data_IF_230579850590
#
_entry.id   IF_230579850590
#
_cell.length_a   1.000
_cell.length_b   1.000
_cell.length_c   1.000
_cell.angle_alpha   90.00
_cell.angle_beta   90.00
_cell.angle_gamma   90.00
#
_symmetry.space_group_name_H-M   'P 1'
#
loop_
_entity.id
_entity.type
_entity.pdbx_description
1 polymer ?
#
# COMPACT_ATOMS: atom_id res chain seq x y z
N UNK A 1 0.59 9.89 23.43
CA UNK A 1 0.78 11.83 23.30
C UNK A 1 -0.23 12.17 22.63
N UNK A 2 -0.97 12.88 22.70
CA UNK A 2 -2.21 13.53 22.05
C UNK A 2 -1.78 14.32 20.78
N UNK A 3 -1.07 14.24 19.85
CA UNK A 3 -1.29 15.38 18.54
C UNK A 3 -2.54 15.72 17.99
N UNK A 4 -2.83 16.96 18.71
CA UNK A 4 -4.33 17.50 18.23
C UNK A 4 -3.74 18.00 16.36
N UNK A 5 -3.98 17.03 15.76
CA UNK A 5 -4.09 17.25 14.25
C UNK A 5 -5.50 18.01 14.07
N UNK A 6 -5.76 18.92 13.66
CA UNK A 6 -7.05 19.57 13.01
C UNK A 6 -7.11 18.63 12.22
N UNK A 7 -8.35 18.25 11.75
CA UNK A 7 -8.97 18.14 10.34
C UNK A 7 -8.62 19.10 10.02
N UNK A 8 -8.00 18.40 8.43
CA UNK A 8 -7.59 19.24 7.11
C UNK A 8 -8.97 19.75 6.91
N UNK A 9 -10.12 20.41 7.47
CA UNK A 9 -11.26 21.09 6.83
C UNK A 9 -11.03 22.63 7.05
N UNK A 10 -10.54 23.39 5.66
CA UNK A 10 -10.20 24.15 5.67
C UNK A 10 -9.95 24.70 3.97
N UNK A 11 -9.08 23.86 3.17
CA UNK A 11 -9.15 24.11 1.80
C UNK A 11 -9.74 23.32 1.37
N UNK A 12 -10.42 23.59 0.23
CA UNK A 12 -11.06 22.75 -0.37
C UNK A 12 -9.72 21.90 -1.07
N UNK A 13 -9.73 20.66 -0.87
CA UNK A 13 -8.80 19.85 -1.89
C UNK A 13 -8.99 19.72 -3.20
N UNK A 14 -8.56 19.91 -4.18
CA UNK A 14 -8.62 20.55 -5.17
C UNK A 14 -8.19 18.62 -5.83
N UNK A 15 -8.80 18.89 -7.17
CA UNK A 15 -9.33 17.24 -7.64
C UNK A 15 -8.10 16.76 -8.07
N UNK A 16 -7.02 17.44 -8.84
CA UNK A 16 -5.62 17.45 -8.77
C UNK A 16 -4.87 16.38 -7.63
N UNK A 17 -5.14 16.82 -6.14
CA UNK A 17 -5.05 16.50 -5.09
C UNK A 17 -5.06 15.14 -4.89
N UNK A 18 -6.80 14.67 -4.57
CA UNK A 18 -7.67 13.69 -4.90
C UNK A 18 -6.90 12.11 -6.40
N UNK A 19 -7.07 12.79 -7.23
CA UNK A 19 -6.69 11.74 -8.14
C UNK A 19 -5.33 11.55 -8.09
N UNK A 20 -4.15 12.35 -7.42
CA UNK A 20 -2.90 12.36 -7.35
C UNK A 20 -3.06 11.05 -6.17
N UNK A 21 -3.52 11.57 -5.11
CA UNK A 21 -3.36 10.41 -3.80
C UNK A 21 -4.00 9.06 -4.25
N UNK A 22 -5.09 8.70 -5.34
CA UNK A 22 -5.91 8.09 -5.70
C UNK A 22 -4.51 6.86 -6.07
N UNK A 23 -4.06 7.27 -7.41
CA UNK A 23 -3.38 6.75 -8.24
C UNK A 23 -2.03 6.37 -7.72
N UNK A 24 -1.12 6.74 -6.60
CA UNK A 24 -0.31 6.50 -6.03
C UNK A 24 -0.58 4.90 -5.21
N UNK A 25 -1.75 5.15 -4.59
CA UNK A 25 -2.02 3.42 -4.52
C UNK A 25 -1.91 2.45 -5.53
N UNK A 26 -2.67 2.77 -6.96
CA UNK A 26 -2.65 1.74 -7.85
C UNK A 26 -1.33 1.35 -8.17
N UNK A 27 0.11 2.78 -8.69
CA UNK A 27 1.23 2.26 -8.96
C UNK A 27 2.28 2.09 -7.71
N UNK A 28 1.69 2.31 -6.39
CA UNK A 28 2.56 1.45 -5.49
C UNK A 28 3.32 2.48 -4.59
N UNK A 29 2.94 3.89 -4.88
CA UNK A 29 3.79 4.69 -4.51
C UNK A 29 4.63 5.30 -5.78
N UNK A 30 4.83 4.67 -6.63
CA UNK A 30 5.92 5.15 -7.75
C UNK A 30 5.44 6.38 -8.62
N UNK A 31 4.14 6.49 -8.96
CA UNK A 31 3.92 7.84 -9.56
C UNK A 31 3.99 9.10 -8.17
N UNK A 32 3.57 8.69 -6.72
CA UNK A 32 3.59 9.56 -5.99
C UNK A 32 5.03 9.96 -5.84
N UNK A 33 6.03 8.85 -6.09
CA UNK A 33 7.91 9.43 -5.93
C UNK A 33 7.84 10.46 -6.60
N UNK A 34 7.38 10.06 -8.08
CA UNK A 34 7.55 11.07 -9.43
C UNK A 34 7.29 12.37 -9.36
N UNK A 35 5.91 12.27 -8.46
CA UNK A 35 5.25 13.95 -8.02
C UNK A 35 5.83 14.21 -7.21
N UNK A 36 6.50 13.77 -6.13
CA UNK A 36 7.71 14.44 -5.09
C UNK A 36 8.48 15.11 -5.29
N UNK A 37 9.49 14.32 -6.31
CA UNK A 37 10.60 15.34 -7.45
C UNK A 37 10.15 16.00 -7.79
N UNK A 38 9.40 15.94 -8.64
CA UNK A 38 8.48 16.79 -9.60
C UNK A 38 8.62 18.71 -9.01
N UNK A 39 7.29 18.55 -7.79
CA UNK A 39 7.31 19.04 -6.88
C UNK A 39 8.82 19.79 -6.80
N UNK A 40 10.03 19.01 -5.89
CA UNK A 40 11.15 19.94 -5.45
C UNK A 40 11.60 20.00 -7.13
N UNK A 41 11.65 20.18 -7.96
CA UNK A 41 12.37 20.51 -9.12
C UNK A 41 11.65 21.83 -9.45
N UNK A 42 9.78 21.63 -9.81
CA UNK A 42 9.63 23.11 -9.61
C UNK A 42 9.36 24.25 -8.22
N UNK A 43 10.25 23.35 -7.51
CA UNK A 43 9.50 24.79 -6.11
C UNK A 43 8.12 24.66 -5.63
N UNK A 44 7.37 24.00 -5.97
CA UNK A 44 5.87 23.59 -5.54
C UNK A 44 6.14 22.90 -4.17
N UNK A 45 5.01 23.08 -3.28
CA UNK A 45 4.67 22.64 -2.08
C UNK A 45 4.01 21.85 -1.94
N UNK A 46 3.98 20.64 -2.13
CA UNK A 46 2.85 19.44 -2.34
C UNK A 46 1.88 19.48 -0.61
N UNK A 47 0.90 19.49 -0.48
CA UNK A 47 -0.08 19.60 0.29
C UNK A 47 0.02 17.52 0.95
N UNK A 48 0.28 18.31 2.92
CA UNK A 48 0.37 17.04 3.74
C UNK A 48 -0.58 16.22 3.14
N UNK A 49 -1.83 16.28 2.75
CA UNK A 49 -2.77 15.38 2.24
C UNK A 49 -1.93 14.64 1.44
N UNK A 50 -1.59 15.16 0.33
CA UNK A 50 -1.54 14.80 -1.18
C UNK A 50 0.51 13.80 -0.22
N UNK A 51 1.07 14.15 0.17
CA UNK A 51 1.98 13.62 1.06
C UNK A 51 1.96 12.38 2.04
N UNK A 52 0.93 12.35 2.87
CA UNK A 52 0.48 11.18 3.55
C UNK A 52 0.06 10.10 2.62
N UNK A 53 -0.50 10.21 1.73
CA UNK A 53 -0.92 9.04 0.65
C UNK A 53 0.08 8.48 0.08
N UNK A 54 1.33 9.07 -0.26
CA UNK A 54 2.43 9.01 -1.09
C UNK A 54 3.32 7.96 0.01
N UNK A 55 3.54 8.58 1.10
CA UNK A 55 4.37 7.73 1.86
C UNK A 55 3.61 6.47 2.57
N UNK A 56 2.46 6.59 2.58
CA UNK A 56 1.76 5.34 3.30
C UNK A 56 1.50 4.33 1.85
N UNK A 57 1.40 4.58 0.70
CA UNK A 57 1.44 3.67 -0.49
C UNK A 57 3.28 3.23 -0.71
N UNK A 58 4.06 4.05 -0.10
CA UNK A 58 5.53 3.60 -0.60
C UNK A 58 5.54 2.37 0.88
N UNK A 59 5.14 2.73 1.67
CA UNK A 59 5.44 2.11 3.07
C UNK A 59 4.81 0.76 2.59
N UNK A 60 3.42 0.51 2.44
CA UNK A 60 2.31 -0.52 2.50
C UNK A 60 3.23 -1.61 1.04
N UNK A 61 4.32 -0.86 0.16
CA UNK A 61 5.10 -1.37 -1.36
C UNK A 61 5.66 -1.91 -0.35
N UNK A 62 6.53 -1.13 0.50
CA UNK A 62 8.38 -2.18 1.02
C UNK A 62 7.56 -3.22 2.06
N UNK A 63 6.68 -2.82 2.79
CA UNK A 63 6.30 -4.08 3.68
C UNK A 63 5.54 -5.02 3.23
N UNK A 64 4.78 -5.25 2.15
CA UNK A 64 4.27 -6.33 1.27
C UNK A 64 6.03 -6.97 0.49
N UNK A 65 6.54 -6.35 0.04
CA UNK A 65 7.70 -6.93 -0.79
C UNK A 65 8.69 -7.39 0.38
N UNK A 66 8.91 -6.91 1.42
CA UNK A 66 9.86 -7.70 2.79
C UNK A 66 8.91 -8.95 2.90
N UNK A 67 7.02 -8.96 3.21
CA UNK A 67 6.94 -10.12 3.79
C UNK A 67 7.12 -10.98 2.42
N UNK A 68 6.61 -10.87 1.21
CA UNK A 68 7.26 -11.61 -0.08
C UNK A 68 8.70 -12.31 -0.18
N UNK A 69 9.37 -11.67 0.03
CA UNK A 69 10.96 -12.41 0.36
C UNK A 69 11.25 -13.33 1.73
N UNK A 70 10.74 -12.70 3.08
CA UNK A 70 10.48 -13.80 4.05
C UNK A 70 9.80 -14.59 3.91
N UNK A 71 9.08 -14.87 3.84
CA UNK A 71 7.66 -15.95 3.07
C UNK A 71 8.59 -16.93 2.15
N UNK A 72 9.01 -16.29 1.10
CA UNK A 72 9.97 -17.01 -0.02
C UNK A 72 11.12 -17.80 0.93
N UNK A 73 12.02 -17.62 1.59
CA UNK A 73 12.91 -17.95 2.43
C UNK A 73 12.33 -18.71 3.17
N UNK A 74 11.31 -18.86 3.98
CA UNK A 74 10.70 -19.35 5.20
C UNK A 74 10.37 -21.05 4.05
N UNK A 75 9.26 -20.79 2.97
CA UNK A 75 9.02 -22.07 2.23
C UNK A 75 10.02 -22.75 1.85
N UNK A 76 11.07 -22.23 1.17
CA UNK A 76 12.28 -22.99 1.15
C UNK A 76 13.08 -24.04 2.25
N UNK A 77 13.02 -23.11 3.32
CA UNK A 77 13.55 -23.92 4.83
C UNK A 77 12.18 -25.40 4.87
N UNK A 78 11.26 -24.88 4.81
CA UNK A 78 9.94 -25.91 5.23
C UNK A 78 9.95 -27.47 4.49
N UNK A 79 10.40 -26.67 2.52
CA UNK A 79 10.74 -27.81 1.23
C UNK A 79 11.77 -28.68 1.71
N UNK A 80 12.40 -28.42 2.68
CA UNK A 80 13.93 -29.55 2.86
C UNK A 80 12.86 -30.89 3.75
N UNK A 81 11.90 -30.83 4.37
CA UNK A 81 10.94 -31.68 5.64
C UNK A 81 10.32 -32.36 3.97
N UNK A 82 10.08 -33.68 3.86
CA UNK A 82 9.39 -34.52 3.13
C UNK A 82 7.86 -34.34 3.29
N UNK A 83 7.38 -34.30 4.30
CA UNK A 83 6.29 -34.74 4.91
C UNK A 83 5.42 -33.27 4.61
N UNK A 84 6.07 -32.52 5.63
CA UNK A 84 5.78 -30.88 5.07
C UNK A 84 5.71 -30.25 4.09
N UNK A 85 6.09 -30.22 3.09
CA UNK A 85 6.66 -30.26 1.80
C UNK A 85 5.35 -30.41 1.10
N UNK A 86 4.56 -31.16 1.31
CA UNK A 86 3.08 -31.55 0.73
C UNK A 86 2.16 -30.94 1.18
N UNK A 87 1.85 -31.21 2.38
CA UNK A 87 0.72 -30.36 3.15
C UNK A 87 0.87 -28.27 3.10
N UNK A 88 2.34 -28.30 3.40
CA UNK A 88 2.41 -27.16 2.68
C UNK A 88 2.61 -25.81 1.81
N UNK A 89 2.66 -27.58 0.66
CA UNK A 89 2.85 -26.62 -0.54
C UNK A 89 1.33 -27.25 -1.58
N UNK A 90 0.65 -28.25 -0.71
CA UNK A 90 -0.53 -27.36 -1.23
C UNK A 90 -1.26 -26.39 -0.71
N UNK A 91 -1.42 -26.38 0.52
CA UNK A 91 -1.55 -24.41 0.69
C UNK A 91 -1.20 -23.78 0.16
N UNK A 92 0.09 -23.51 -0.23
CA UNK A 92 0.66 -22.38 -1.09
C UNK A 92 -0.18 -22.21 -2.42
N UNK A 93 0.22 -23.55 -3.17
CA UNK A 93 -0.45 -23.53 -4.02
C UNK A 93 -1.64 -22.97 -4.36
N UNK A 94 -2.67 -23.14 -3.31
CA UNK A 94 -3.99 -23.05 -3.56
C UNK A 94 -4.19 -21.56 -3.15
N UNK A 95 -3.36 -20.81 -2.29
CA UNK A 95 -3.00 -19.78 -1.69
C UNK A 95 -3.17 -18.62 -2.63
N UNK A 96 -1.58 -19.02 -3.07
CA UNK A 96 -0.67 -17.73 -3.76
C UNK A 96 -0.43 -18.33 -5.30
N UNK A 97 -0.71 -19.54 -5.80
CA UNK A 97 -0.17 -19.84 -7.16
C UNK A 97 -1.80 -20.13 -7.99
N UNK A 98 -2.75 -20.93 -7.21
CA UNK A 98 -4.34 -21.01 -8.12
C UNK A 98 -4.40 -20.00 -8.07
N UNK A 99 -5.94 -20.02 -9.72
CA UNK A 99 -6.19 -19.15 -10.13
C UNK A 99 -7.55 -19.39 -10.40
N UNK A 100 -8.15 -19.00 -8.76
CA UNK A 100 -9.68 -19.37 -8.63
C UNK A 100 -10.59 -18.30 -9.20
N UNK A 101 -9.99 -17.17 -9.06
CA UNK A 101 -10.89 -15.52 -8.77
C UNK A 101 -10.42 -14.90 -10.40
N UNK A 102 -10.98 -14.62 -11.24
CA UNK A 102 -10.81 -14.06 -12.06
C UNK A 102 -9.30 -14.13 -13.12
N UNK A 103 -8.87 -15.25 -13.01
CA UNK A 103 -7.39 -15.25 -13.02
C UNK A 103 -6.38 -15.01 -12.32
N UNK A 104 -6.99 -14.44 -11.05
CA UNK A 104 -5.79 -14.31 -10.06
C UNK A 104 -5.97 -15.26 -8.50
N UNK A 105 -5.01 -15.08 -7.97
CA UNK A 105 -4.91 -16.17 -6.98
C UNK A 105 -5.32 -15.49 -5.77
N UNK A 106 -5.97 -15.76 -4.86
CA UNK A 106 -6.76 -15.45 -3.50
C UNK A 106 -5.76 -14.10 -2.80
N UNK A 107 -4.75 -14.23 -2.36
CA UNK A 107 -3.73 -13.66 -1.99
C UNK A 107 -3.65 -12.21 -2.78
N UNK A 108 -3.87 -12.92 -4.28
CA UNK A 108 -3.54 -11.50 -5.31
C UNK A 108 -4.76 -10.78 -5.28
N UNK A 109 -6.21 -11.09 -5.41
CA UNK A 109 -7.36 -10.62 -5.05
C UNK A 109 -7.27 -9.79 -4.23
N UNK A 110 -7.28 -10.63 -3.10
CA UNK A 110 -7.30 -9.75 -2.00
C UNK A 110 -6.21 -8.21 -1.21
N UNK A 111 -5.27 -8.54 -1.93
CA UNK A 111 -4.23 -7.52 -1.69
C UNK A 111 -4.89 -6.28 -3.09
N UNK A 112 -5.14 -6.47 -4.59
CA UNK A 112 -5.92 -5.74 -5.31
C UNK A 112 -7.29 -5.04 -4.94
N UNK A 113 -8.09 -5.71 -3.86
CA UNK A 113 -9.23 -5.29 -3.43
C UNK A 113 -8.76 -4.29 -2.20
N UNK A 114 -7.85 -4.75 -1.55
CA UNK A 114 -7.05 -3.71 -0.65
C UNK A 114 -6.65 -2.43 -1.02
N UNK A 115 -5.83 -2.63 -2.14
CA UNK A 115 -4.89 -1.49 -2.69
C UNK A 115 -6.39 -0.33 -3.35
N UNK A 116 -7.56 -1.08 -4.06
CA UNK A 116 -8.87 -0.39 -4.53
C UNK A 116 -9.48 0.61 -3.10
N UNK A 117 -9.71 -0.27 -2.49
CA UNK A 117 -10.22 0.39 -1.45
C UNK A 117 -9.42 1.54 -0.71
N UNK A 118 -7.83 1.15 -0.49
CA UNK A 118 -7.16 2.75 -0.37
C UNK A 118 -6.69 4.09 -1.30
N UNK A 119 -7.39 3.30 -2.49
CA UNK A 119 -7.41 4.25 -4.02
C UNK A 119 -8.63 5.34 -3.75
N UNK A 120 -9.78 4.39 -3.45
CA UNK A 120 -11.04 4.97 -3.74
C UNK A 120 -11.90 6.03 -2.16
N UNK A 121 -11.02 5.34 -0.74
CA UNK A 121 -10.83 6.56 -0.18
C UNK A 121 -9.80 7.80 -0.51
N UNK A 122 -8.94 7.99 -0.93
CA UNK A 122 -8.00 8.59 -1.46
C UNK A 122 -8.47 9.76 -2.43
N UNK A 123 -9.40 8.93 -3.73
CA UNK A 123 -10.53 9.83 -4.21
C UNK A 123 -11.38 10.87 -3.40
N UNK A 124 -12.16 9.77 -2.55
CA UNK A 124 -13.01 10.84 -1.49
C UNK A 124 -12.71 12.36 -0.50
N UNK A 125 -11.34 12.33 -0.54
CA UNK A 125 -10.48 13.03 -0.16
C UNK A 125 -10.37 12.63 1.32
N UNK A 126 -10.22 11.63 1.73
CA UNK A 126 -9.82 10.94 3.09
C UNK A 126 -8.81 10.12 3.17
N UNK A 127 -8.04 10.40 3.96
CA UNK A 127 -7.53 9.51 4.45
C UNK A 127 -7.41 8.35 5.14
N UNK A 128 -6.70 7.41 4.30
CA UNK A 128 -7.02 5.60 4.67
C UNK A 128 -6.00 5.77 5.75
N UNK A 129 -6.93 5.36 6.98
CA UNK A 129 -6.17 4.77 8.21
C UNK A 129 -6.07 3.51 8.06
N UNK A 130 -5.19 2.99 7.72
CA UNK A 130 -4.39 1.80 7.42
C UNK A 130 -3.84 1.35 8.98
N UNK A 131 -4.28 0.42 10.13
CA UNK A 131 -3.94 0.34 11.57
C UNK A 131 -2.00 -0.19 11.61
N UNK A 132 -1.16 0.55 12.35
CA UNK A 132 -0.05 0.65 12.37
C UNK A 132 0.83 1.31 11.32
N UNK A 133 0.47 1.30 10.09
CA UNK A 133 1.18 2.19 8.98
C UNK A 133 0.77 3.75 8.99
N UNK A 134 -0.16 4.05 9.41
CA UNK A 134 -0.63 5.28 9.39
C UNK A 134 -0.14 6.06 10.40
N UNK A 135 -0.29 5.07 11.85
CA UNK A 135 0.93 5.87 12.77
C UNK A 135 2.10 5.98 12.79
N UNK A 136 2.66 5.26 11.95
CA UNK A 136 4.34 5.65 11.65
C UNK A 136 4.31 7.15 10.56
N UNK A 137 3.44 6.60 10.05
CA UNK A 137 3.22 7.50 8.26
C UNK A 137 3.15 9.63 9.19
N UNK A 138 2.24 9.22 10.19
CA UNK A 138 1.97 10.65 10.56
C UNK A 138 3.00 11.38 11.45
N UNK A 139 4.34 10.60 12.17
CA UNK A 139 5.12 11.05 12.22
C UNK A 139 6.51 11.76 11.69
N UNK A 140 5.96 11.62 10.91
CA UNK A 140 6.62 11.66 9.42
C UNK A 140 6.56 12.80 8.51
N UNK A 141 5.20 13.43 8.42
CA UNK A 141 4.05 14.56 7.83
C UNK A 141 3.87 15.48 8.68
#
# INVERSE_FOLDING_TARGET
MRGNYRRSSGSSLEISDRLISSITYLTMGLLGFVWIIFAKLTGRTVRPFVRFNIFQSILIAVIVYLFNILTGIFLNIIMYVPFVKDVVGFLVFYLAQDQLIFGYSILHFGFMVFIAYCAWFGFMGKQVEVPWVSKNIRHLV
#
